data_IF_314631733468
#
_entry.id   IF_314631733468
#
_cell.length_a   1.000
_cell.length_b   1.000
_cell.length_c   1.000
_cell.angle_alpha   90.00
_cell.angle_beta   90.00
_cell.angle_gamma   90.00
#
_symmetry.space_group_name_H-M   'P 1'
#
loop_
_entity.id
_entity.type
_entity.pdbx_description
1 polymer ?
#
# COMPACT_ATOMS: atom_id res chain seq x y z
N UNK A 1 20.04 -35.69 -53.76
CA UNK A 1 18.51 -34.76 -54.11
C UNK A 1 17.81 -34.57 -53.01
N UNK A 2 18.31 -33.55 -52.23
CA UNK A 2 17.18 -33.30 -51.30
C UNK A 2 15.87 -32.89 -51.20
N UNK A 3 14.91 -32.10 -50.73
CA UNK A 3 13.38 -31.73 -51.10
C UNK A 3 12.52 -32.47 -51.06
N UNK A 4 11.00 -33.14 -50.50
CA UNK A 4 10.72 -31.96 -49.51
C UNK A 4 9.75 -32.92 -48.64
N UNK A 5 9.82 -32.08 -47.01
CA UNK A 5 8.95 -32.40 -45.95
C UNK A 5 9.49 -31.40 -45.23
N UNK A 6 8.24 -30.02 -45.87
CA UNK A 6 8.02 -28.78 -44.84
C UNK A 6 6.76 -28.39 -45.00
N UNK A 7 6.04 -28.85 -44.75
CA UNK A 7 4.12 -28.27 -44.24
C UNK A 7 3.47 -28.87 -43.43
N UNK A 8 3.77 -27.96 -42.05
CA UNK A 8 2.74 -28.29 -41.40
C UNK A 8 2.75 -27.40 -39.64
N UNK A 9 3.76 -26.08 -40.10
CA UNK A 9 4.28 -25.66 -38.94
C UNK A 9 3.43 -24.05 -38.61
N UNK A 10 3.09 -23.47 -39.63
CA UNK A 10 2.77 -22.33 -39.57
C UNK A 10 0.94 -21.43 -39.32
N UNK A 11 0.43 -22.62 -38.88
CA UNK A 11 -1.21 -22.42 -38.00
C UNK A 11 -0.93 -22.31 -37.35
N UNK A 12 -0.42 -23.13 -36.25
CA UNK A 12 -0.07 -23.36 -34.33
C UNK A 12 0.21 -22.05 -34.34
N UNK A 13 1.88 -21.65 -34.68
CA UNK A 13 2.56 -20.59 -34.49
C UNK A 13 1.69 -18.74 -35.11
N UNK A 14 1.04 -19.11 -35.76
CA UNK A 14 0.05 -17.78 -35.64
C UNK A 14 -0.72 -17.49 -34.59
N UNK A 15 -1.58 -18.82 -34.53
CA UNK A 15 -2.46 -18.54 -33.19
C UNK A 15 -1.59 -18.07 -31.90
N UNK A 16 -0.53 -18.58 -31.60
CA UNK A 16 0.55 -18.28 -30.34
C UNK A 16 0.73 -17.09 -30.44
N UNK A 17 0.93 -16.09 -31.45
CA UNK A 17 1.59 -15.30 -31.31
C UNK A 17 0.54 -14.35 -30.93
N UNK A 18 -0.60 -14.37 -31.48
CA UNK A 18 -2.15 -13.63 -31.78
C UNK A 18 -2.80 -13.64 -29.84
N UNK A 19 -2.33 -14.57 -29.25
CA UNK A 19 -2.27 -14.39 -27.47
C UNK A 19 -1.85 -13.81 -27.09
N UNK A 20 -0.34 -14.35 -27.44
CA UNK A 20 0.55 -13.08 -26.56
C UNK A 20 0.67 -11.72 -26.68
N UNK A 21 -0.10 -11.54 -28.32
CA UNK A 21 -0.53 -9.53 -27.80
C UNK A 21 -1.54 -9.44 -27.27
N UNK A 22 -2.43 -10.29 -26.93
CA UNK A 22 -3.78 -10.04 -25.72
C UNK A 22 -3.26 -9.89 -24.99
N UNK A 23 -2.42 -10.77 -24.50
CA UNK A 23 -1.79 -10.48 -22.62
C UNK A 23 -1.00 -8.87 -22.92
N UNK A 24 0.01 -8.80 -24.04
CA UNK A 24 0.40 -7.62 -23.66
C UNK A 24 -0.17 -6.37 -23.90
N UNK A 25 -1.60 -6.42 -24.85
CA UNK A 25 -2.36 -5.81 -24.83
C UNK A 25 -3.16 -5.15 -23.12
N UNK A 26 -3.38 -6.62 -22.49
CA UNK A 26 -4.44 -6.33 -21.51
C UNK A 26 -3.24 -5.95 -20.44
N UNK A 27 -1.70 -6.17 -20.57
CA UNK A 27 -1.11 -5.66 -19.42
C UNK A 27 -0.69 -3.95 -20.01
N UNK A 28 -0.80 -3.57 -20.67
CA UNK A 28 -0.53 -2.05 -20.65
C UNK A 28 -2.11 -1.20 -20.68
N UNK A 29 -2.98 -1.85 -21.25
CA UNK A 29 -4.85 -1.50 -20.77
C UNK A 29 -5.03 -1.30 -19.34
N UNK A 30 -4.71 -2.00 -18.89
CA UNK A 30 -5.23 -2.37 -17.22
C UNK A 30 -3.90 -1.50 -16.45
N UNK A 31 -2.59 -1.28 -17.10
CA UNK A 31 -1.32 -0.13 -16.47
C UNK A 31 -2.73 1.18 -16.66
N UNK A 32 -3.31 1.61 -17.92
CA UNK A 32 -3.34 2.55 -18.22
C UNK A 32 -4.43 3.27 -17.31
N UNK A 33 -5.06 2.38 -17.36
CA UNK A 33 -6.46 2.57 -16.23
C UNK A 33 -6.40 2.45 -14.74
N UNK A 34 -5.05 1.73 -14.30
CA UNK A 34 -4.70 2.27 -13.03
C UNK A 34 -4.35 3.39 -12.70
N UNK A 35 -3.63 3.96 -13.40
CA UNK A 35 -2.59 5.54 -13.40
C UNK A 35 -3.99 6.17 -13.61
N UNK A 36 -4.59 6.19 -14.50
CA UNK A 36 -6.12 6.35 -14.09
C UNK A 36 -7.02 6.65 -12.90
N UNK A 37 -7.18 5.63 -12.73
CA UNK A 37 -7.72 5.69 -11.00
C UNK A 37 -6.93 6.30 -10.14
N UNK A 38 -5.47 6.04 -10.52
CA UNK A 38 -4.49 6.88 -8.81
C UNK A 38 -4.58 8.42 -9.07
N UNK A 39 -5.02 8.67 -10.69
CA UNK A 39 -5.15 10.69 -10.77
C UNK A 39 -6.20 10.73 -10.45
N UNK A 40 -7.18 9.68 -10.46
CA UNK A 40 -8.49 9.98 -10.14
C UNK A 40 -8.64 10.59 -8.61
N UNK A 41 -8.10 9.56 -7.57
CA UNK A 41 -7.78 9.60 -6.24
C UNK A 41 -6.90 10.91 -5.72
N UNK A 42 -6.10 10.91 -6.74
CA UNK A 42 -5.33 12.27 -6.20
C UNK A 42 -6.06 13.68 -6.30
N UNK A 43 -7.01 13.77 -7.41
CA UNK A 43 -8.08 14.95 -7.89
C UNK A 43 -9.21 14.96 -7.16
N UNK A 44 -9.87 13.64 -7.10
CA UNK A 44 -10.95 14.08 -6.71
C UNK A 44 -11.27 13.50 -5.26
N UNK A 45 -10.44 13.02 -4.51
CA UNK A 45 -10.20 13.26 -3.12
C UNK A 45 -9.08 13.89 -2.19
N UNK A 46 -8.02 13.77 -2.51
CA UNK A 46 -6.85 14.02 -1.51
C UNK A 46 -6.61 15.61 -1.57
N UNK A 47 -7.49 16.46 -3.23
CA UNK A 47 -7.39 17.58 -2.84
C UNK A 47 -8.62 18.14 -2.02
N UNK A 48 -10.08 17.81 -2.62
CA UNK A 48 -10.88 18.51 -1.54
C UNK A 48 -10.92 17.63 0.04
N UNK A 49 -10.09 16.71 0.39
CA UNK A 49 -10.08 16.38 1.71
C UNK A 49 -8.79 17.26 2.51
N UNK A 50 -7.77 17.26 1.77
CA UNK A 50 -7.05 18.97 2.27
C UNK A 50 -7.27 19.58 2.56
N UNK A 51 -8.31 20.51 2.20
CA UNK A 51 -9.10 22.02 2.35
C UNK A 51 -10.03 21.78 3.78
N UNK A 52 -10.59 20.73 3.98
CA UNK A 52 -11.11 20.16 4.81
C UNK A 52 -10.92 20.03 6.13
N UNK A 53 -9.57 19.36 6.24
CA UNK A 53 -9.20 19.04 7.43
C UNK A 53 -7.94 19.54 7.64
N UNK A 54 -8.30 20.10 9.01
CA UNK A 54 -7.76 21.47 10.02
C UNK A 54 -5.96 20.76 9.77
N UNK A 55 -5.02 21.48 10.05
CA UNK A 55 -3.86 21.45 10.53
C UNK A 55 -3.33 20.91 11.67
N UNK A 56 -4.32 20.99 12.52
CA UNK A 56 -4.32 20.82 14.05
C UNK A 56 -4.02 19.36 14.21
N UNK A 57 -5.53 19.07 13.51
CA UNK A 57 -5.39 17.02 13.64
C UNK A 57 -4.95 16.75 13.08
N UNK A 58 -3.67 17.28 11.82
CA UNK A 58 -2.87 16.85 10.83
C UNK A 58 -2.05 16.11 11.56
N UNK A 59 -1.22 16.18 12.44
CA UNK A 59 0.03 16.44 12.63
C UNK A 59 0.45 14.77 13.86
N UNK A 60 -0.44 14.09 14.21
CA UNK A 60 -0.11 12.65 14.22
C UNK A 60 -0.89 11.55 14.01
N UNK A 61 -2.43 12.08 13.59
CA UNK A 61 -3.30 11.12 13.08
C UNK A 61 -3.50 11.04 11.74
N UNK A 62 -2.96 12.66 11.07
CA UNK A 62 -2.42 12.39 9.41
C UNK A 62 -0.91 11.94 9.27
N UNK A 63 -0.16 11.40 10.16
CA UNK A 63 0.92 10.80 9.82
C UNK A 63 0.98 9.72 8.97
N UNK A 64 0.10 9.02 9.10
CA UNK A 64 0.00 7.55 8.43
C UNK A 64 -0.67 7.88 7.17
N UNK A 65 -1.81 8.83 7.24
CA UNK A 65 -2.71 9.67 6.07
C UNK A 65 -1.92 10.08 5.00
N UNK A 66 -1.12 11.02 5.66
CA UNK A 66 0.05 11.70 4.88
C UNK A 66 1.33 10.99 4.04
N UNK A 67 1.93 10.11 4.96
CA UNK A 67 2.55 9.18 4.03
C UNK A 67 2.00 8.36 3.34
N UNK A 68 0.26 7.63 3.52
CA UNK A 68 -0.08 7.40 2.26
C UNK A 68 -1.01 7.94 1.02
N UNK A 69 -0.88 9.56 1.71
CA UNK A 69 -1.28 10.64 0.47
C UNK A 69 0.08 10.72 -0.56
N UNK A 70 1.37 10.81 0.28
CA UNK A 70 2.27 11.15 -0.61
C UNK A 70 2.57 10.03 -1.34
N UNK A 71 2.85 8.67 -0.63
CA UNK A 71 2.86 7.60 -1.50
C UNK A 71 2.01 7.47 -2.57
N UNK A 72 0.58 8.06 -2.35
CA UNK A 72 0.09 7.74 -3.80
C UNK A 72 0.35 8.65 -4.59
N UNK A 73 1.05 9.68 -4.25
CA UNK A 73 1.41 11.05 -4.82
C UNK A 73 3.04 10.50 -5.89
N UNK A 74 3.82 9.57 -5.40
CA UNK A 74 4.47 8.99 -5.95
C UNK A 74 4.49 8.20 -6.41
N UNK A 75 3.45 6.80 -6.26
CA UNK A 75 2.82 5.82 -7.25
C UNK A 75 2.40 6.36 -8.64
N UNK A 76 1.39 7.43 -8.37
CA UNK A 76 1.22 7.86 -9.57
C UNK A 76 2.25 8.15 -10.94
N UNK A 77 3.01 8.77 -10.38
CA UNK A 77 4.44 9.52 -10.70
C UNK A 77 5.39 7.92 -11.54
N UNK A 78 5.32 7.05 -10.25
CA UNK A 78 6.09 5.62 -10.97
C UNK A 78 5.42 5.49 -11.89
N UNK A 79 3.83 4.55 -11.62
CA UNK A 79 3.02 4.13 -12.63
C UNK A 79 2.56 4.85 -13.56
N UNK A 80 2.83 6.31 -13.81
CA UNK A 80 2.94 7.04 -15.42
C UNK A 80 3.93 6.70 -15.77
N UNK A 81 5.31 7.05 -15.61
CA UNK A 81 6.67 6.72 -15.99
C UNK A 81 6.74 5.14 -16.11
N UNK A 82 6.12 4.44 -15.97
CA UNK A 82 6.40 2.75 -16.06
C UNK A 82 5.19 2.20 -17.22
N UNK A 83 3.84 2.53 -17.13
CA UNK A 83 3.39 2.92 -18.36
C UNK A 83 3.86 3.60 -20.11
N UNK A 84 4.40 4.32 -19.28
CA UNK A 84 5.43 5.38 -20.65
C UNK A 84 6.12 4.16 -21.41
N UNK A 85 7.04 3.19 -20.69
CA UNK A 85 8.27 2.99 -21.08
C UNK A 85 7.53 1.38 -21.39
N UNK A 86 6.71 1.02 -20.88
CA UNK A 86 5.63 -0.56 -21.28
C UNK A 86 4.96 0.21 -22.95
N UNK A 87 4.25 1.34 -22.94
CA UNK A 87 4.11 1.64 -24.23
C UNK A 87 5.50 1.63 -25.29
N UNK A 88 6.33 2.30 -24.64
CA UNK A 88 7.67 2.33 -25.75
C UNK A 88 8.15 0.71 -26.20
N UNK A 89 8.12 -0.12 -24.90
CA UNK A 89 8.57 -1.23 -25.31
C UNK A 89 8.00 -2.05 -26.00
N UNK A 90 6.56 -1.97 -26.40
CA UNK A 90 5.67 -2.46 -27.15
C UNK A 90 5.35 -1.76 -28.89
N UNK A 91 6.27 -0.53 -28.94
CA UNK A 91 5.85 0.19 -30.20
C UNK A 91 6.46 -0.53 -30.84
N UNK A 92 6.12 -0.53 -32.50
CA UNK A 92 6.73 -1.14 -33.53
C UNK A 92 8.15 -0.82 -33.60
N UNK A 93 9.30 -1.95 -34.13
CA UNK A 93 10.64 -1.21 -34.35
C UNK A 93 11.50 -1.17 -32.69
N UNK A 94 10.55 -0.94 -31.55
CA UNK A 94 11.39 -1.23 -30.06
C UNK A 94 12.43 -2.13 -30.03
N UNK A 95 13.61 -1.38 -29.95
CA UNK A 95 14.95 -2.80 -29.11
C UNK A 95 14.67 -2.73 -28.06
N UNK A 96 13.54 -2.03 -27.17
CA UNK A 96 13.37 -2.50 -25.66
C UNK A 96 12.24 -3.47 -25.51
N UNK A 97 12.81 -4.45 -24.51
CA UNK A 97 12.47 -5.47 -24.13
C UNK A 97 11.24 -5.35 -22.93
N UNK A 98 10.25 -6.06 -22.97
CA UNK A 98 9.12 -5.75 -22.04
C UNK A 98 9.90 -5.96 -20.50
N UNK A 99 10.58 -7.57 -20.51
CA UNK A 99 11.20 -7.82 -19.36
C UNK A 99 12.05 -7.03 -18.58
N UNK A 100 13.19 -6.26 -19.65
CA UNK A 100 14.12 -5.29 -19.16
C UNK A 100 13.12 -3.69 -18.35
N UNK A 101 11.82 -3.94 -18.99
CA UNK A 101 10.51 -2.36 -18.26
C UNK A 101 10.76 -2.93 -17.20
N UNK A 102 9.92 -3.98 -16.64
CA UNK A 102 9.91 -4.88 -14.97
C UNK A 102 11.29 -4.45 -14.55
N UNK A 103 12.59 -5.17 -14.49
CA UNK A 103 13.33 -5.50 -13.95
C UNK A 103 13.86 -4.11 -13.91
N UNK A 104 13.55 -3.01 -14.46
CA UNK A 104 14.03 -1.08 -14.56
C UNK A 104 13.61 -0.85 -13.35
N UNK A 105 12.22 -1.15 -13.08
CA UNK A 105 10.92 -0.41 -12.14
C UNK A 105 11.03 -1.14 -10.98
N UNK A 106 11.70 -2.26 -10.66
CA UNK A 106 11.51 -3.06 -9.49
C UNK A 106 11.79 -2.07 -8.27
N UNK A 107 12.63 -1.81 -8.53
CA UNK A 107 13.17 -0.99 -6.91
C UNK A 107 12.15 0.43 -6.39
N UNK A 108 11.65 1.02 -8.12
CA UNK A 108 10.74 1.96 -7.25
C UNK A 108 9.51 1.53 -7.33
N UNK A 109 8.74 0.31 -7.12
CA UNK A 109 8.05 -0.32 -6.24
C UNK A 109 8.06 -0.85 -5.19
N UNK A 110 9.39 -0.74 -4.42
CA UNK A 110 9.87 -0.83 -3.21
C UNK A 110 8.99 0.21 -2.19
N UNK A 111 8.37 1.05 -2.59
CA UNK A 111 7.34 2.25 -1.64
C UNK A 111 6.11 1.05 -1.43
N UNK A 112 5.50 0.28 -2.32
CA UNK A 112 4.87 -0.16 -2.11
C UNK A 112 4.89 -0.81 -0.12
N UNK A 113 5.67 -0.49 0.08
CA UNK A 113 6.65 -1.20 1.38
C UNK A 113 5.51 -0.50 2.55
N UNK A 114 5.68 0.85 2.41
CA UNK A 114 5.80 1.92 3.05
C UNK A 114 4.34 2.36 2.65
N UNK A 115 3.59 2.20 2.12
CA UNK A 115 2.09 2.51 1.43
C UNK A 115 1.37 0.97 2.21
N UNK A 116 1.62 0.03 1.87
CA UNK A 116 1.29 -0.89 2.56
C UNK A 116 1.31 -1.02 4.39
N UNK A 117 2.13 -0.72 4.66
CA UNK A 117 2.52 -0.52 5.82
C UNK A 117 1.43 0.53 7.08
N UNK A 118 1.50 1.41 6.08
CA UNK A 118 0.05 2.86 6.17
C UNK A 118 -1.27 2.50 5.66
N UNK A 119 -1.73 1.74 5.12
CA UNK A 119 -2.92 1.49 4.69
C UNK A 119 -4.23 1.38 5.44
N UNK A 120 -3.82 0.44 6.07
CA UNK A 120 -4.79 -0.11 7.40
C UNK A 120 -4.85 1.39 8.10
N UNK A 121 -3.88 1.93 8.76
CA UNK A 121 -4.26 2.85 9.71
C UNK A 121 -4.71 4.08 8.84
N UNK A 122 -4.46 4.32 7.71
CA UNK A 122 -5.35 5.12 7.00
C UNK A 122 -6.90 5.03 6.45
N UNK A 123 -7.25 4.04 6.23
CA UNK A 123 -8.27 3.75 6.13
C UNK A 123 -9.73 3.45 7.34
N UNK A 124 -8.92 3.04 8.39
CA UNK A 124 -9.63 3.24 9.97
C UNK A 124 -9.73 4.63 10.10
N UNK A 125 -8.71 5.59 10.12
CA UNK A 125 -8.72 7.05 9.87
C UNK A 125 -9.97 7.71 9.24
N UNK A 126 -10.12 7.42 8.12
CA UNK A 126 -11.18 7.64 7.20
C UNK A 126 -12.52 7.88 8.12
N UNK A 127 -12.20 6.18 8.30
CA UNK A 127 -13.69 5.90 8.84
C UNK A 127 -14.17 6.31 9.86
N UNK A 128 -13.34 6.59 10.88
CA UNK A 128 -13.23 7.12 12.53
C UNK A 128 -14.15 8.75 12.24
N UNK A 129 -13.06 9.39 11.06
CA UNK A 129 -13.17 10.91 10.81
C UNK A 129 -15.02 10.77 10.28
N UNK A 130 -14.98 10.16 9.39
CA UNK A 130 -16.58 9.81 8.66
C UNK A 130 -17.65 9.86 9.57
N UNK A 131 -17.34 8.84 10.89
CA UNK A 131 -18.75 8.58 11.74
C UNK A 131 -18.39 9.68 12.90
N UNK A 132 -17.42 10.58 12.95
CA UNK A 132 -17.35 11.68 13.87
C UNK A 132 -17.69 13.51 13.53
N UNK A 133 -17.78 13.17 11.82
CA UNK A 133 -17.83 14.96 11.30
C UNK A 133 -19.00 14.62 10.17
N UNK A 134 -20.28 15.03 10.29
CA UNK A 134 -20.90 14.87 9.10
C UNK A 134 -20.20 15.89 8.26
N UNK A 135 -19.53 16.47 8.30
CA UNK A 135 -19.15 17.39 6.92
C UNK A 135 -17.79 16.63 6.28
N UNK A 136 -17.71 16.17 7.23
CA UNK A 136 -16.30 15.16 6.54
C UNK A 136 -16.77 13.91 5.30
N UNK A 137 -18.13 13.31 5.93
CA UNK A 137 -18.45 12.44 5.79
C UNK A 137 -19.02 12.65 4.68
N UNK A 138 -20.45 14.07 4.57
CA UNK A 138 -20.74 14.56 3.26
C UNK A 138 -19.68 14.41 2.32
N UNK A 139 -18.42 14.94 1.88
CA UNK A 139 -17.60 15.30 1.31
C UNK A 139 -16.74 14.15 1.01
N UNK A 140 -16.82 13.31 1.23
CA UNK A 140 -16.20 12.03 1.24
C UNK A 140 -17.16 11.32 0.54
N UNK A 141 -18.82 11.47 0.60
CA UNK A 141 -19.69 10.75 -0.10
C UNK A 141 -19.50 11.21 -1.32
N UNK A 142 -19.93 12.87 -1.53
CA UNK A 142 -19.58 13.76 -2.59
C UNK A 142 -18.38 13.28 -3.51
N UNK A 143 -17.05 13.09 -3.25
CA UNK A 143 -16.19 12.92 -3.58
C UNK A 143 -16.21 11.62 -4.43
N UNK A 144 -16.83 10.40 -3.53
CA UNK A 144 -17.20 9.33 -4.67
C UNK A 144 -18.63 9.17 -5.23
N UNK A 145 -19.30 9.59 -5.24
CA UNK A 145 -19.87 10.25 -6.61
C UNK A 145 -19.24 10.69 -7.99
N UNK A 146 -18.72 12.04 -7.48
CA UNK A 146 -17.82 12.51 -8.29
C UNK A 146 -16.71 11.52 -9.02
N UNK A 147 -16.33 10.70 -8.23
CA UNK A 147 -14.98 9.91 -8.83
C UNK A 147 -15.64 8.50 -9.82
N UNK A 148 -16.89 7.83 -9.29
CA UNK A 148 -16.96 6.86 -9.15
C UNK A 148 -18.32 6.37 -9.87
N UNK A 149 -19.23 7.60 -9.57
CA UNK A 149 -20.81 7.46 -9.37
C UNK A 149 -21.47 6.61 -8.48
N UNK A 150 -20.45 6.84 -6.98
CA UNK A 150 -20.50 6.18 -5.80
C UNK A 150 -20.45 5.00 -5.87
N UNK A 151 -19.85 3.95 -6.94
CA UNK A 151 -20.16 2.59 -7.13
C UNK A 151 -18.68 1.69 -6.01
N UNK A 152 -17.59 2.65 -5.18
CA UNK A 152 -16.80 2.15 -4.90
C UNK A 152 -16.34 3.05 -3.77
N UNK A 153 -16.00 2.78 -2.16
CA UNK A 153 -16.01 3.06 -1.57
C UNK A 153 -14.52 3.87 -1.24
N UNK A 154 -14.31 4.81 -0.80
CA UNK A 154 -12.54 5.47 -0.48
C UNK A 154 -11.61 4.11 -0.31
N UNK A 155 -12.52 3.35 1.10
CA UNK A 155 -11.73 2.57 1.46
C UNK A 155 -10.93 1.48 0.45
N UNK A 156 -12.14 1.26 -0.33
CA UNK A 156 -12.19 0.33 -1.41
C UNK A 156 -11.07 0.94 -2.39
N UNK A 157 -11.23 1.84 -2.72
CA UNK A 157 -10.15 2.41 -3.67
C UNK A 157 -8.63 2.88 -3.01
N UNK A 158 -8.46 2.96 -2.00
CA UNK A 158 -7.35 2.62 -1.52
C UNK A 158 -6.73 1.24 -1.45
N UNK A 159 -7.48 0.51 -1.38
CA UNK A 159 -6.80 -0.88 -1.35
C UNK A 159 -6.23 -1.41 -2.82
N UNK A 160 -6.98 -0.77 -4.04
CA UNK A 160 -6.36 -0.94 -5.31
C UNK A 160 -5.15 -0.92 -5.52
N UNK A 161 -4.25 -0.44 -5.12
CA UNK A 161 -2.78 -0.06 -5.55
C UNK A 161 -2.08 -1.13 -4.44
N UNK A 162 -2.41 -1.57 -3.63
CA UNK A 162 -2.11 -2.98 -2.88
C UNK A 162 -2.63 -4.25 -4.01
N UNK A 163 -3.58 -4.04 -4.83
CA UNK A 163 -3.96 -4.94 -5.48
C UNK A 163 -3.40 -5.16 -6.92
N UNK A 164 -2.81 -4.18 -7.41
CA UNK A 164 -2.25 -4.48 -8.61
C UNK A 164 -0.50 -4.58 -8.81
N UNK A 165 -0.04 -4.43 -7.24
CA UNK A 165 1.37 -4.71 -7.68
C UNK A 165 1.38 -6.33 -7.23
N UNK A 166 0.59 -7.04 -6.72
CA UNK A 166 0.30 -8.58 -6.74
C UNK A 166 -0.48 -9.07 -7.70
N UNK A 167 -0.64 -8.58 -9.31
CA UNK A 167 -0.88 -8.63 -9.94
C UNK A 167 0.01 -8.87 -10.72
N UNK A 168 1.25 -7.82 -11.25
CA UNK A 168 2.40 -8.19 -11.84
C UNK A 168 2.99 -9.76 -12.08
N UNK A 169 3.30 -10.27 -11.58
CA UNK A 169 3.68 -11.93 -11.62
C UNK A 169 2.62 -12.83 -12.00
N UNK A 170 1.68 -12.75 -11.76
CA UNK A 170 0.35 -13.43 -12.87
C UNK A 170 0.71 -13.38 -13.92
N UNK A 171 0.24 -11.54 -14.15
CA UNK A 171 0.65 -11.47 -15.76
C UNK A 171 1.45 -11.47 -16.42
N UNK A 172 2.86 -11.53 -15.41
CA UNK A 172 4.11 -12.00 -16.54
C UNK A 172 4.04 -13.79 -16.56
N UNK A 173 3.39 -14.66 -15.76
CA UNK A 173 3.53 -15.46 -15.84
C UNK A 173 2.59 -16.25 -17.01
N UNK A 174 1.19 -15.38 -17.19
CA UNK A 174 0.58 -15.49 -18.44
C UNK A 174 1.32 -15.69 -19.97
N UNK A 175 2.24 -13.95 -19.83
CA UNK A 175 2.80 -13.80 -21.01
C UNK A 175 3.74 -14.52 -21.05
N UNK A 176 4.35 -15.58 -19.96
CA UNK A 176 5.68 -16.66 -20.54
C UNK A 176 4.80 -17.81 -20.65
N UNK A 177 3.56 -18.16 -20.78
CA UNK A 177 3.15 -19.56 -21.10
C UNK A 177 2.47 -18.78 -22.55
N UNK A 178 2.48 -17.53 -23.16
CA UNK A 178 2.37 -17.62 -24.61
C UNK A 178 3.57 -16.85 -25.18
N UNK A 179 5.00 -17.31 -25.02
CA UNK A 179 5.71 -17.14 -25.18
C UNK A 179 6.39 -18.43 -25.52
N UNK A 180 7.10 -18.31 -26.59
CA UNK A 180 7.94 -19.60 -26.84
C UNK A 180 9.71 -19.44 -26.20
N UNK A 181 9.95 -20.66 -25.53
CA UNK A 181 10.95 -20.69 -25.40
C UNK A 181 12.61 -20.63 -26.27
N UNK A 182 12.35 -20.15 -26.88
CA UNK A 182 13.33 -19.66 -28.21
C UNK A 182 13.17 -18.06 -28.38
N UNK A 183 12.08 -17.32 -27.77
CA UNK A 183 11.93 -16.02 -28.52
C UNK A 183 12.82 -15.38 -27.31
N UNK A 184 13.38 -14.84 -27.88
CA UNK A 184 14.96 -13.89 -27.27
C UNK A 184 14.44 -13.37 -26.02
N UNK A 185 13.06 -12.33 -25.54
CA UNK A 185 12.40 -12.08 -24.14
C UNK A 185 12.40 -13.48 -23.38
N UNK A 186 12.38 -14.36 -23.62
CA UNK A 186 11.46 -15.32 -22.87
C UNK A 186 12.09 -15.75 -21.65
N UNK A 187 13.60 -15.63 -21.65
CA UNK A 187 14.44 -15.92 -20.47
C UNK A 187 14.20 -14.15 -19.75
N UNK A 188 14.14 -13.39 -20.31
CA UNK A 188 14.12 -12.07 -19.58
C UNK A 188 12.85 -11.81 -18.76
N UNK A 189 11.37 -12.43 -19.67
CA UNK A 189 10.25 -12.83 -18.44
C UNK A 189 10.19 -13.00 -17.10
N UNK A 190 11.01 -14.41 -17.62
CA UNK A 190 11.58 -15.48 -16.12
C UNK A 190 11.66 -14.53 -14.82
N UNK A 191 12.61 -13.70 -15.34
CA UNK A 191 13.28 -12.91 -14.46
C UNK A 191 12.77 -12.62 -13.79
N UNK A 192 11.86 -11.47 -15.26
CA UNK A 192 10.91 -10.55 -14.60
C UNK A 192 10.18 -10.53 -13.46
N UNK A 193 9.20 -12.10 -13.58
CA UNK A 193 8.66 -12.92 -12.92
C UNK A 193 9.39 -12.50 -11.63
N UNK A 194 10.31 -13.34 -11.59
CA UNK A 194 11.19 -13.55 -10.44
C UNK A 194 10.76 -12.38 -9.82
N UNK A 195 11.82 -11.28 -10.29
CA UNK A 195 11.71 -9.73 -9.63
C UNK A 195 10.58 -9.41 -9.27
N UNK A 196 9.15 -9.47 -9.62
CA UNK A 196 7.73 -9.04 -9.10
C UNK A 196 7.47 -10.17 -7.89
N UNK A 197 7.66 -11.20 -7.90
CA UNK A 197 7.64 -11.84 -6.84
C UNK A 197 8.34 -11.84 -5.30
N UNK A 198 9.77 -11.17 -5.69
CA UNK A 198 10.27 -10.56 -4.74
C UNK A 198 10.04 -9.49 -4.00
N UNK A 199 9.30 -8.45 -5.35
CA UNK A 199 8.43 -7.30 -4.58
C UNK A 199 7.05 -7.47 -3.78
N UNK A 200 6.64 -8.73 -4.38
CA UNK A 200 5.29 -9.07 -3.35
C UNK A 200 5.71 -9.39 -2.15
N UNK A 201 6.94 -9.94 -2.17
CA UNK A 201 7.57 -10.44 -0.85
C UNK A 201 8.04 -9.75 0.33
N UNK A 202 8.62 -8.73 0.01
CA UNK A 202 9.24 -7.53 -0.07
C UNK A 202 8.07 -6.90 1.25
N UNK A 203 7.12 -6.54 0.56
CA UNK A 203 5.92 -5.69 1.03
C UNK A 203 5.31 -6.57 1.69
N UNK A 204 5.14 -7.79 1.61
CA UNK A 204 4.22 -8.55 3.18
C UNK A 204 5.54 -8.65 4.01
N UNK A 205 6.72 -8.42 3.85
CA UNK A 205 7.66 -8.44 5.39
C UNK A 205 7.11 -7.33 5.74
N UNK A 206 7.48 -6.21 5.09
CA UNK A 206 7.72 -4.67 5.87
C UNK A 206 6.13 -4.40 6.51
N UNK A 207 5.25 -4.78 5.57
CA UNK A 207 3.74 -4.99 6.47
C UNK A 207 3.82 -5.56 7.40
N UNK A 208 4.55 -7.47 7.76
CA UNK A 208 4.76 -7.88 8.53
C UNK A 208 5.31 -6.98 10.21
N UNK A 209 6.73 -6.85 9.84
CA UNK A 209 7.39 -5.86 10.53
C UNK A 209 6.48 -4.44 11.13
N UNK A 210 6.18 -3.80 10.18
CA UNK A 210 4.86 -2.85 10.60
C UNK A 210 3.89 -3.26 11.78
N UNK A 211 3.05 -4.29 11.38
CA UNK A 211 2.17 -4.85 12.26
C UNK A 211 2.76 -5.37 13.93
N UNK A 212 4.22 -6.30 13.47
CA UNK A 212 4.43 -6.40 14.72
C UNK A 212 5.47 -5.66 15.73
N UNK A 213 5.81 -4.27 15.33
CA UNK A 213 6.30 -3.16 15.91
C UNK A 213 4.42 -2.60 16.55
N UNK A 214 3.83 -2.72 15.92
CA UNK A 214 2.66 -1.73 16.51
C UNK A 214 1.77 -2.86 17.90
N UNK A 215 2.00 -3.83 17.70
CA UNK A 215 1.65 -4.74 18.55
C UNK A 215 2.39 -5.05 19.97
N UNK A 216 3.96 -4.85 19.73
CA UNK A 216 4.58 -4.65 20.96
C UNK A 216 4.78 -3.57 21.72
N UNK A 217 4.30 -1.99 20.53
CA UNK A 217 4.02 -0.88 21.53
C UNK A 217 2.90 -0.69 21.98
N UNK A 218 1.96 -1.41 21.33
CA UNK A 218 0.60 -1.38 22.81
C UNK A 218 0.62 -2.27 23.82
N UNK A 219 1.20 -3.37 23.84
CA UNK A 219 1.34 -4.18 24.92
C UNK A 219 2.76 -3.25 25.78
N UNK A 220 3.36 -2.65 25.49
CA UNK A 220 4.07 -1.73 26.16
C UNK A 220 3.45 -0.60 27.35
N UNK A 221 2.56 0.16 26.05
CA UNK A 221 1.15 0.75 27.00
C UNK A 221 0.53 0.21 27.62
N UNK A 222 -0.21 -1.41 27.58
CA UNK A 222 -0.88 -1.82 28.77
C UNK A 222 0.05 -2.58 29.91
N UNK A 223 1.65 -2.28 29.77
CA UNK A 223 2.48 -2.83 30.66
C UNK A 223 2.48 -1.29 31.76
N UNK A 224 2.94 -0.05 31.11
CA UNK A 224 2.65 0.92 31.30
C UNK A 224 1.76 1.56 32.20
N UNK A 225 0.40 1.20 32.09
CA UNK A 225 -1.04 1.45 32.46
C UNK A 225 -0.87 0.34 33.51
N UNK A 226 -0.77 -0.71 33.48
CA UNK A 226 -0.59 -1.90 34.76
C UNK A 226 -0.13 -1.25 36.03
N UNK A 227 1.30 -0.88 35.17
CA UNK A 227 1.81 -0.14 36.61
C UNK A 227 1.61 1.05 37.18
N UNK A 228 1.11 1.93 36.50
CA UNK A 228 0.27 3.25 36.99
C UNK A 228 -0.67 2.51 37.74
N UNK A 229 -1.76 1.73 37.41
CA UNK A 229 -3.18 1.59 38.16
C UNK A 229 -2.72 0.74 39.26
N UNK A 230 -1.51 -0.16 39.17
CA UNK A 230 -0.58 -0.85 40.55
C UNK A 230 -0.18 0.27 41.53
N UNK A 231 0.35 1.04 41.16
CA UNK A 231 0.79 2.36 41.97
C UNK A 231 -0.61 2.92 42.24
N UNK A 232 -1.71 3.66 42.22
CA UNK A 232 -2.69 4.09 42.27
C UNK A 232 -3.19 3.07 43.65
N UNK A 233 -3.69 1.34 43.25
CA UNK A 233 -4.04 0.71 44.10
C UNK A 233 -3.05 0.14 45.87
N UNK A 234 -2.15 0.73 45.81
CA UNK A 234 -1.15 0.71 46.62
C UNK A 234 -1.21 1.60 47.69
N UNK A 235 -1.78 2.39 47.34
CA UNK A 235 -2.21 3.49 48.15
C UNK A 235 -3.62 3.75 48.97
N UNK A 236 -4.13 2.34 48.86
CA UNK A 236 -5.78 2.34 49.07
C UNK A 236 -5.84 1.64 50.31
N UNK A 237 -4.65 0.51 49.99
CA UNK A 237 -4.93 -0.35 51.44
C UNK A 237 -3.40 -0.58 52.13
N UNK A 238 -3.03 0.05 52.99
CA UNK A 238 -1.85 -0.26 53.97
C UNK A 238 -1.46 0.82 54.94
N UNK A 239 -1.81 1.12 56.26
CA UNK A 239 -1.11 1.82 56.77
C UNK A 239 0.25 1.15 57.07
N UNK A 240 1.72 1.60 56.60
CA UNK A 240 2.54 1.73 57.14
C UNK A 240 3.79 2.96 57.03
N UNK A 241 4.13 3.26 58.40
CA UNK A 241 5.13 4.24 58.32
C UNK A 241 5.89 4.52 56.93
N UNK A 242 6.19 5.44 56.51
CA UNK A 242 7.41 5.80 56.44
C UNK A 242 7.60 7.93 55.85
N UNK A 243 8.55 8.42 56.93
CA UNK A 243 8.69 9.60 56.48
C UNK A 243 9.40 9.71 55.10
N UNK A 244 8.64 10.83 54.24
CA UNK A 244 9.66 11.46 52.93
C UNK A 244 9.21 12.68 52.78
N UNK A 245 8.73 13.49 53.66
CA UNK A 245 8.91 14.84 53.40
C UNK A 245 9.03 15.87 55.22
N UNK A 246 10.31 16.30 56.03
CA UNK A 246 11.03 16.62 56.45
C UNK A 246 10.16 18.33 56.59
N UNK A 247 8.66 18.19 57.76
CA UNK A 247 8.67 19.10 58.74
C UNK A 247 8.06 18.46 59.96
N UNK A 248 8.34 18.67 60.92
CA UNK A 248 7.93 18.04 62.62
C UNK A 248 6.86 19.39 63.06
N UNK A 249 5.73 19.36 63.26
CA UNK A 249 5.50 20.40 63.89
C UNK A 249 4.72 19.73 64.87
N UNK A 250 5.15 20.05 66.46
CA UNK A 250 4.31 19.64 67.42
C UNK A 250 3.07 20.36 68.07
N UNK A 251 1.99 19.82 68.38
CA UNK A 251 0.54 20.56 69.60
C UNK A 251 0.11 19.73 70.02
N UNK A 252 0.14 20.13 71.46
CA UNK A 252 0.09 19.92 72.64
C UNK A 252 -1.33 19.00 72.83
N UNK A 253 -1.70 18.38 73.73
CA UNK A 253 -2.79 18.43 75.03
C UNK A 253 -3.62 17.04 74.55
N UNK A 254 -4.62 16.50 75.77
CA UNK A 254 -4.56 15.94 77.01
C UNK A 254 -5.35 15.08 77.62
N UNK A 255 -4.29 14.43 78.29
CA UNK A 255 -4.67 13.48 79.25
C UNK A 255 -6.14 12.77 78.91
N UNK A 256 -6.08 11.00 79.42
CA UNK A 256 -6.53 10.47 80.46
C UNK A 256 -5.44 9.04 80.98
N UNK A 257 -5.67 8.67 82.38
CA UNK A 257 -5.45 7.99 83.17
C UNK A 257 -4.11 7.90 83.21
#
# INVERSE_FOLDING_TARGET
MLQQCVSQDSSVNNHSLEKRDYVIKELVETEKNYVDVLATVQRSFMRPLSSFIREEDMKAIFSGMKVCCVALQELSEIHSGFHSHLRKAVAPNSSTRLSDVFINWREKFLIYGEYCAHLTSAQELIQDLCSRNEVVNQQVIKCQEEANGGKFKLRDILSVPMQRILKYHLLLDKLIQETQPNHEDYRGLERAKEAMVDVAQYINEVKRDTDTLAIMSSIQVTMLEVSYTCNRCVCTTGRYNTLVTGVFVPQDGITHL
#
